data_IF_553036055273
#
_entry.id   IF_553036055273
#
_cell.length_a   1.000
_cell.length_b   1.000
_cell.length_c   1.000
_cell.angle_alpha   90.00
_cell.angle_beta   90.00
_cell.angle_gamma   90.00
#
_symmetry.space_group_name_H-M   'P 1'
#
loop_
_entity.id
_entity.type
_entity.pdbx_description
1 polymer ?
#
# COMPACT_ATOMS: atom_id res chain seq x y z
N UNK A 1 -1.88 -13.01 11.90
CA UNK A 1 -3.41 -13.41 11.18
C UNK A 1 -3.53 -12.46 10.99
N UNK A 2 -3.56 -11.72 9.44
CA UNK A 2 -3.79 -11.09 8.93
C UNK A 2 -5.59 -10.73 8.82
N UNK A 3 -6.02 -9.75 8.91
CA UNK A 3 -7.74 -9.82 8.43
C UNK A 3 -7.89 -8.69 7.43
N UNK A 4 -8.15 -9.63 6.36
CA UNK A 4 -8.14 -9.25 5.10
C UNK A 4 -9.00 -8.04 4.80
N UNK A 5 -10.20 -8.37 5.21
CA UNK A 5 -11.06 -7.02 5.43
C UNK A 5 -10.71 -5.54 5.43
N UNK A 6 -9.20 -5.24 6.48
CA UNK A 6 -8.81 -4.66 7.10
C UNK A 6 -8.00 -4.22 6.23
N UNK A 7 -7.17 -5.25 5.80
CA UNK A 7 -6.10 -4.82 4.06
C UNK A 7 -6.47 -4.38 3.22
N UNK A 8 -8.00 -4.94 3.04
CA UNK A 8 -8.98 -4.23 1.85
C UNK A 8 -9.62 -2.63 2.12
N UNK A 9 -9.87 -2.78 3.03
CA UNK A 9 -10.12 -1.44 3.47
C UNK A 9 -9.08 -0.58 3.43
N UNK A 10 -7.91 -0.33 3.95
CA UNK A 10 -6.87 0.13 4.16
C UNK A 10 -5.97 0.79 2.09
N UNK A 11 -6.26 -0.59 1.43
CA UNK A 11 -5.62 -0.10 0.26
C UNK A 11 -6.57 0.71 -0.72
N UNK A 12 -8.17 0.11 -0.55
CA UNK A 12 -8.98 1.32 -1.48
C UNK A 12 -9.35 2.65 -0.41
N UNK A 13 -8.76 2.77 0.68
CA UNK A 13 -8.44 4.05 1.50
C UNK A 13 -7.15 4.55 0.52
N UNK A 14 -5.83 4.03 0.62
CA UNK A 14 -5.20 4.36 -0.03
C UNK A 14 -5.11 5.03 -1.44
N UNK A 15 -5.77 4.14 -2.18
CA UNK A 15 -6.13 4.65 -3.75
C UNK A 15 -7.34 5.98 -3.58
N UNK A 16 -8.51 5.92 -2.81
CA UNK A 16 -8.88 7.58 -2.67
C UNK A 16 -8.42 8.11 -2.74
N UNK A 17 -7.05 8.66 -2.12
CA UNK A 17 -5.98 9.41 -1.47
C UNK A 17 -4.99 10.01 -2.65
N UNK A 18 -4.75 8.77 -3.63
CA UNK A 18 -4.17 9.07 -4.98
C UNK A 18 -4.86 10.01 -6.04
N UNK A 19 -6.42 9.36 -6.09
CA UNK A 19 -7.61 10.04 -7.02
C UNK A 19 -7.51 11.54 -6.52
N UNK A 20 -7.54 11.71 -4.92
CA UNK A 20 -7.29 13.29 -4.43
C UNK A 20 -6.51 13.65 -4.46
N UNK A 21 -5.31 12.83 -5.22
CA UNK A 21 -3.41 13.85 -5.21
C UNK A 21 -2.92 13.98 -3.64
N UNK A 22 -3.58 13.40 -2.81
CA UNK A 22 -3.26 13.36 -1.75
C UNK A 22 -2.25 12.36 -1.41
N UNK A 23 -0.86 12.44 -2.23
CA UNK A 23 0.34 11.60 -2.15
C UNK A 23 1.16 11.26 -1.08
N UNK A 24 1.02 12.25 0.13
CA UNK A 24 1.79 11.76 1.08
C UNK A 24 1.26 10.43 1.77
N UNK A 25 -0.18 11.01 2.06
CA UNK A 25 -1.42 10.06 2.92
C UNK A 25 -1.49 8.98 2.25
N UNK A 26 -1.53 8.70 0.62
CA UNK A 26 -1.40 7.55 0.23
C UNK A 26 -0.07 6.78 0.77
N UNK A 27 0.41 7.47 0.45
CA UNK A 27 1.86 6.60 0.58
C UNK A 27 1.55 6.21 1.96
N UNK A 28 1.41 7.09 3.33
CA UNK A 28 1.54 6.27 5.00
C UNK A 28 0.33 5.08 4.49
N UNK A 29 -0.40 5.02 4.14
CA UNK A 29 -1.44 4.30 3.81
C UNK A 29 -0.82 2.88 3.27
N UNK A 30 0.00 2.82 2.15
CA UNK A 30 0.55 1.68 1.55
C UNK A 30 1.63 1.19 2.01
N UNK A 31 2.46 2.32 3.24
CA UNK A 31 3.69 1.98 3.91
C UNK A 31 3.12 1.11 5.07
N UNK A 32 1.76 1.19 5.70
CA UNK A 32 1.14 0.77 6.96
C UNK A 32 0.25 -0.53 6.18
N UNK A 33 0.39 -0.66 5.08
CA UNK A 33 0.10 -2.05 4.36
C UNK A 33 1.13 -3.23 4.02
N UNK A 34 2.29 -2.22 3.65
CA UNK A 34 3.28 -3.48 3.67
C UNK A 34 4.21 -3.54 4.99
N UNK A 35 3.42 -3.14 6.07
CA UNK A 35 3.88 -3.97 7.22
C UNK A 35 2.99 -4.27 7.73
N UNK A 36 1.94 -4.45 7.51
CA UNK A 36 0.43 -5.66 7.40
C UNK A 36 1.17 -6.69 6.59
N UNK A 37 1.40 -6.73 5.19
CA UNK A 37 1.84 -7.67 4.53
C UNK A 37 2.80 -8.77 4.92
N UNK A 38 4.24 -7.60 5.08
CA UNK A 38 5.30 -8.47 5.98
C UNK A 38 5.38 -9.39 7.15
N UNK A 39 4.26 -8.60 8.45
CA UNK A 39 3.79 -9.15 9.52
C UNK A 39 3.16 -10.70 9.32
N UNK A 40 2.86 -10.87 8.26
CA UNK A 40 1.98 -12.46 7.68
C UNK A 40 2.52 -13.00 6.13
N UNK A 41 3.98 -12.68 5.81
CA UNK A 41 4.99 -13.33 4.52
C UNK A 41 4.67 -15.03 4.76
N UNK A 42 4.40 -15.44 6.05
CA UNK A 42 4.22 -16.91 5.90
C UNK A 42 3.65 -17.51 5.26
N UNK A 43 2.17 -16.95 5.53
CA UNK A 43 0.65 -17.86 5.41
C UNK A 43 -0.06 -17.19 3.97
N UNK A 44 0.59 -16.25 3.10
CA UNK A 44 0.37 -15.67 2.06
C UNK A 44 1.31 -16.20 1.13
N UNK A 45 0.44 -16.72 -0.15
CA UNK A 45 0.88 -17.22 -1.48
C UNK A 45 1.42 -16.41 -2.47
N UNK A 46 0.65 -15.15 -2.58
CA UNK A 46 0.81 -14.38 -3.74
C UNK A 46 1.79 -13.25 -2.63
N UNK A 47 2.95 -13.22 -1.64
CA UNK A 47 3.23 -12.76 -0.54
C UNK A 47 4.35 -11.53 -1.59
N UNK A 48 5.35 -12.03 -2.62
CA UNK A 48 5.81 -11.43 -3.24
C UNK A 48 5.54 -10.35 -4.30
N UNK A 49 4.58 -10.87 -5.00
CA UNK A 49 3.49 -10.32 -6.07
C UNK A 49 3.12 -8.81 -5.38
N UNK A 50 2.24 -9.25 -4.37
CA UNK A 50 1.32 -8.18 -3.27
C UNK A 50 2.52 -7.29 -2.95
N UNK A 51 3.80 -7.69 -2.41
CA UNK A 51 5.06 -6.68 -1.77
C UNK A 51 5.21 -5.70 -3.14
N UNK A 52 5.48 -6.47 -4.30
CA UNK A 52 6.15 -5.74 -5.32
C UNK A 52 5.47 -4.75 -5.79
N UNK A 53 3.88 -4.89 -5.74
CA UNK A 53 2.59 -4.00 -6.26
C UNK A 53 2.25 -3.06 -5.43
N UNK A 54 2.75 -3.04 -3.66
CA UNK A 54 2.78 -2.17 -3.05
C UNK A 54 3.69 -1.42 -2.89
N UNK A 55 4.99 -1.58 -3.25
CA UNK A 55 5.70 -0.43 -3.28
C UNK A 55 6.00 0.12 -4.39
N UNK A 56 5.45 -1.00 -5.76
CA UNK A 56 5.44 0.61 -6.92
C UNK A 56 4.37 1.50 -6.92
N UNK A 57 3.14 1.30 -5.77
CA UNK A 57 2.66 2.20 -5.31
C UNK A 57 3.10 3.57 -4.12
N UNK A 58 4.29 2.89 -3.70
CA UNK A 58 4.55 3.83 -2.42
C UNK A 58 5.85 4.70 -3.55
N UNK A 59 6.30 4.00 -4.19
CA UNK A 59 7.33 5.13 -4.96
C UNK A 59 6.73 5.78 -6.19
N UNK A 60 5.48 5.59 -6.93
CA UNK A 60 4.54 6.34 -7.21
C UNK A 60 3.91 7.49 -6.98
N UNK A 61 3.54 7.45 -5.44
CA UNK A 61 3.43 8.50 -4.76
C UNK A 61 4.65 9.50 -4.19
N UNK A 62 5.51 9.10 -4.33
CA UNK A 62 6.77 9.88 -3.66
C UNK A 62 7.27 10.71 -5.19
N UNK A 63 7.36 9.64 -6.26
CA UNK A 63 7.30 10.90 -7.51
C UNK A 63 6.57 11.90 -7.78
N UNK A 64 5.05 11.61 -7.75
CA UNK A 64 4.42 12.58 -7.67
C UNK A 64 4.36 13.94 -6.76
N UNK A 65 4.46 13.64 -5.46
CA UNK A 65 5.30 14.21 -4.31
C UNK A 65 6.78 15.48 -4.93
N UNK A 66 7.38 14.70 -5.60
CA UNK A 66 8.54 15.43 -6.52
C UNK A 66 8.25 16.17 -7.38
N UNK A 67 7.05 16.41 -7.87
CA UNK A 67 6.33 16.99 -8.95
C UNK A 67 6.75 16.22 -10.68
N UNK A 68 7.29 15.02 -10.26
CA UNK A 68 6.74 14.27 -11.95
C UNK A 68 5.12 14.13 -12.00
#
# INVERSE_FOLDING_TARGET
MIKLRMFFIIYEKALDLVEKKEYDGAADQFEYLLEMLENNKNVIEDYEELKESINNNIAGCKLFMKGL
#
